data_IF_263682271922
#
_entry.id   IF_263682271922
#
_cell.length_a   1.000
_cell.length_b   1.000
_cell.length_c   1.000
_cell.angle_alpha   90.00
_cell.angle_beta   90.00
_cell.angle_gamma   90.00
#
_symmetry.space_group_name_H-M   'P 1'
#
loop_
_entity.id
_entity.type
_entity.pdbx_description
1 polymer ?
#
# COMPACT_ATOMS: atom_id res chain seq x y z
N UNK A 1 10.09 -6.05 -4.46
CA UNK A 1 10.22 -7.70 -4.44
C UNK A 1 11.57 -8.36 -5.32
N UNK A 2 12.09 -7.87 -6.71
CA UNK A 2 12.78 -8.68 -7.10
C UNK A 2 14.00 -7.43 -6.97
N UNK A 3 14.41 -6.28 -6.22
CA UNK A 3 15.13 -5.46 -6.52
C UNK A 3 14.98 -4.72 -8.16
N UNK A 4 14.07 -4.56 -8.83
CA UNK A 4 14.19 -3.57 -9.75
C UNK A 4 14.91 -2.35 -9.92
N UNK A 5 15.40 -1.85 -10.61
CA UNK A 5 15.68 -0.69 -10.60
C UNK A 5 14.54 0.37 -10.70
N UNK A 6 14.88 1.51 -10.02
CA UNK A 6 13.92 2.40 -9.89
C UNK A 6 14.29 3.91 -10.56
N UNK A 7 13.56 4.31 -11.56
CA UNK A 7 14.04 5.58 -12.79
C UNK A 7 12.84 6.34 -11.97
N UNK A 8 13.28 7.54 -12.50
CA UNK A 8 12.32 9.26 -12.60
C UNK A 8 12.24 9.06 -13.85
N UNK A 9 10.94 9.41 -14.57
CA UNK A 9 11.30 10.34 -15.87
C UNK A 9 12.45 11.18 -16.43
N UNK A 10 12.40 11.08 -17.56
CA UNK A 10 13.96 11.73 -18.05
C UNK A 10 13.25 13.20 -18.86
N UNK A 11 11.34 12.76 -18.81
CA UNK A 11 11.09 14.31 -19.60
C UNK A 11 11.34 15.51 -18.49
N UNK A 12 11.69 16.26 -19.41
CA UNK A 12 12.08 17.65 -19.06
C UNK A 12 10.83 18.42 -18.53
N UNK A 13 9.96 18.40 -19.06
CA UNK A 13 8.80 19.26 -18.19
C UNK A 13 8.45 18.08 -16.88
N UNK A 14 8.93 17.50 -16.22
CA UNK A 14 8.99 16.65 -15.10
C UNK A 14 9.57 17.29 -13.82
N UNK A 15 11.07 17.69 -14.57
CA UNK A 15 12.00 18.33 -13.80
C UNK A 15 11.74 19.70 -13.63
N UNK A 16 11.03 20.34 -14.88
CA UNK A 16 10.80 21.57 -14.61
C UNK A 16 9.81 22.05 -13.85
N UNK A 17 8.54 21.61 -13.32
CA UNK A 17 7.99 21.14 -12.59
C UNK A 17 8.25 21.11 -11.16
N UNK A 18 9.09 20.37 -11.16
CA UNK A 18 9.31 19.90 -9.51
C UNK A 18 10.56 21.47 -9.32
N UNK A 19 11.36 21.89 -9.97
CA UNK A 19 12.20 22.86 -10.39
C UNK A 19 11.34 24.41 -10.12
N UNK A 20 10.24 24.65 -10.26
CA UNK A 20 9.27 25.81 -10.41
C UNK A 20 8.90 25.27 -9.07
N UNK A 21 8.10 24.45 -8.54
CA UNK A 21 7.16 24.15 -7.38
C UNK A 21 8.77 24.46 -6.38
N UNK A 22 9.44 24.16 -6.23
CA UNK A 22 10.63 24.46 -5.31
C UNK A 22 11.51 25.74 -5.45
N UNK A 23 11.60 26.60 -6.45
CA UNK A 23 11.38 27.87 -6.50
C UNK A 23 10.29 29.07 -5.94
N UNK A 24 9.06 28.28 -6.33
CA UNK A 24 7.90 29.14 -5.78
C UNK A 24 7.94 28.96 -4.48
N UNK A 25 8.37 28.08 -3.33
CA UNK A 25 8.51 27.96 -2.22
C UNK A 25 9.73 28.61 -1.52
N UNK A 26 10.64 28.73 -2.53
CA UNK A 26 11.37 29.68 -1.63
C UNK A 26 11.11 30.95 -1.66
N UNK A 27 11.02 31.33 -2.82
CA UNK A 27 10.29 33.09 -3.30
C UNK A 27 9.00 33.24 -2.34
N UNK A 28 7.73 32.32 -1.96
CA UNK A 28 7.18 32.54 -0.88
C UNK A 28 7.45 32.68 0.39
N UNK A 29 8.13 32.16 0.91
CA UNK A 29 8.73 31.64 2.32
C UNK A 29 10.18 33.28 2.49
N UNK A 30 10.38 33.59 1.34
CA UNK A 30 11.06 34.82 1.90
C UNK A 30 10.47 36.36 1.48
N UNK A 31 9.73 36.23 1.15
CA UNK A 31 8.61 37.33 1.39
C UNK A 31 7.92 37.82 2.96
N UNK A 32 8.60 37.03 4.01
CA UNK A 32 8.50 36.77 5.37
C UNK A 32 7.09 36.54 5.91
N UNK A 33 5.97 35.65 4.60
CA UNK A 33 4.88 35.03 5.38
C UNK A 33 5.15 33.96 5.77
N UNK A 34 4.36 33.76 7.38
CA UNK A 34 4.44 32.67 8.18
C UNK A 34 3.99 31.36 7.30
N UNK A 35 5.06 30.51 7.17
CA UNK A 35 4.21 29.25 6.54
C UNK A 35 4.62 28.19 7.70
N UNK A 36 3.17 27.23 7.34
CA UNK A 36 3.07 26.00 8.29
C UNK A 36 4.47 25.42 8.63
N UNK A 37 5.02 24.84 9.78
CA UNK A 37 6.09 23.65 9.39
C UNK A 37 7.23 24.06 9.04
N UNK A 38 7.12 25.22 8.29
CA UNK A 38 8.71 25.42 7.45
C UNK A 38 9.33 27.18 8.02
N UNK A 39 8.30 28.01 8.32
CA UNK A 39 8.57 28.97 8.85
C UNK A 39 8.12 29.39 9.76
N UNK A 40 7.24 28.40 10.71
CA UNK A 40 6.71 28.74 11.60
C UNK A 40 6.85 27.01 12.52
N UNK A 41 6.93 26.86 13.53
CA UNK A 41 6.78 26.01 14.64
C UNK A 41 5.47 24.85 13.98
N UNK A 42 5.45 23.31 14.54
CA UNK A 42 4.60 22.11 14.09
C UNK A 42 3.73 22.57 15.03
N UNK A 43 2.08 21.71 14.35
CA UNK A 43 1.04 21.39 15.76
C UNK A 43 0.44 22.63 16.20
N UNK A 44 0.13 22.52 17.45
CA UNK A 44 -0.29 23.19 18.02
C UNK A 44 0.38 24.80 18.14
N UNK A 45 2.01 24.36 18.27
CA UNK A 45 2.87 25.74 18.43
C UNK A 45 2.91 26.10 16.98
N UNK A 46 2.36 25.90 16.30
CA UNK A 46 2.38 26.52 14.94
C UNK A 46 2.51 28.68 14.47
N UNK A 47 1.62 29.11 15.49
CA UNK A 47 1.70 30.38 16.02
C UNK A 47 2.88 30.70 16.13
N UNK A 48 4.56 30.46 16.69
CA UNK A 48 5.62 30.80 16.41
C UNK A 48 6.09 30.74 15.34
N UNK A 49 6.53 32.03 14.89
CA UNK A 49 7.04 32.25 13.44
C UNK A 49 8.71 31.94 13.89
N UNK A 50 9.27 31.30 12.75
CA UNK A 50 10.98 31.23 12.99
C UNK A 50 11.75 32.02 11.93
N UNK A 51 12.74 32.28 11.58
CA UNK A 51 13.29 32.89 10.39
C UNK A 51 13.42 32.10 9.51
N UNK A 52 13.06 32.40 8.39
CA UNK A 52 14.09 31.63 7.33
C UNK A 52 15.06 31.01 7.42
N UNK A 53 16.26 31.47 7.65
CA UNK A 53 17.74 31.36 7.73
C UNK A 53 17.87 29.76 8.83
N UNK A 54 16.60 29.70 9.50
CA UNK A 54 16.37 28.11 10.33
C UNK A 54 15.55 27.47 10.09
N UNK A 55 14.86 27.22 8.76
CA UNK A 55 14.26 26.91 8.50
C UNK A 55 14.45 24.88 8.09
N UNK A 56 15.83 25.45 7.68
CA UNK A 56 16.38 23.86 6.87
C UNK A 56 16.89 23.24 8.65
N UNK A 57 17.15 23.63 9.67
CA UNK A 57 17.64 23.42 11.31
C UNK A 57 16.25 23.07 11.48
N UNK A 58 15.00 23.49 11.43
CA UNK A 58 13.73 23.20 12.02
C UNK A 58 13.44 21.38 11.45
N UNK A 59 13.58 21.54 9.97
CA UNK A 59 13.54 20.05 9.14
C UNK A 59 14.05 18.98 9.82
N UNK A 60 15.36 19.54 9.98
CA UNK A 60 16.78 18.35 10.62
C UNK A 60 16.31 18.10 11.99
N UNK A 61 15.89 18.90 12.87
CA UNK A 61 15.36 18.85 14.59
C UNK A 61 14.13 17.27 14.14
N UNK A 62 12.96 17.68 13.53
CA UNK A 62 11.85 17.34 13.48
C UNK A 62 11.94 15.96 12.94
N UNK A 63 13.28 15.38 11.84
CA UNK A 63 13.45 14.12 11.41
C UNK A 63 14.18 13.02 12.69
N UNK A 64 14.61 13.87 14.09
CA UNK A 64 15.66 13.53 14.76
C UNK A 64 14.45 13.01 16.23
N UNK A 65 13.65 14.14 16.84
CA UNK A 65 13.32 13.72 17.74
C UNK A 65 11.82 12.96 17.51
N UNK A 66 11.72 13.12 16.38
CA UNK A 66 10.52 11.45 15.93
C UNK A 66 10.56 10.40 15.92
N UNK A 67 11.95 9.89 15.95
CA UNK A 67 12.50 8.82 15.79
C UNK A 67 12.45 8.12 17.01
N UNK A 68 11.09 7.80 17.42
CA UNK A 68 10.79 7.12 19.03
C UNK A 68 10.06 5.62 18.63
N UNK A 69 10.16 4.97 17.60
CA UNK A 69 9.60 4.00 17.00
C UNK A 69 10.08 2.93 17.72
N UNK A 70 9.34 2.33 18.36
CA UNK A 70 9.66 0.88 19.03
C UNK A 70 8.97 -0.68 18.14
N UNK A 71 9.08 -1.61 19.00
CA UNK A 71 9.05 -2.90 18.51
C UNK A 71 9.65 -3.73 17.44
N UNK A 72 9.37 -4.58 16.57
CA UNK A 72 9.93 -5.21 16.03
C UNK A 72 10.02 -4.21 14.64
N UNK A 73 11.26 -4.83 13.42
CA UNK A 73 11.39 -4.09 12.49
C UNK A 73 10.57 -4.89 11.15
N UNK A 74 10.31 -3.42 10.43
CA UNK A 74 9.87 -3.97 8.96
C UNK A 74 10.87 -4.42 8.13
N UNK A 75 10.34 -5.43 7.71
CA UNK A 75 11.42 -6.34 6.92
C UNK A 75 11.90 -5.47 6.02
N UNK A 76 12.88 -6.53 4.97
CA UNK A 76 13.58 -5.06 4.09
C UNK A 76 12.64 -5.15 3.02
N UNK A 77 12.04 -6.25 2.07
CA UNK A 77 10.93 -5.59 1.37
C UNK A 77 9.51 -4.38 1.51
N UNK A 78 9.19 -4.63 2.82
CA UNK A 78 8.14 -3.01 3.45
C UNK A 78 9.27 -2.17 3.72
N UNK A 79 10.38 -2.46 4.22
CA UNK A 79 10.88 -1.00 4.33
C UNK A 79 11.50 -0.35 2.72
N UNK A 80 11.48 -1.16 2.19
CA UNK A 80 11.79 -0.55 0.97
C UNK A 80 10.77 0.22 -0.41
N UNK A 81 9.36 -0.32 0.03
CA UNK A 81 8.52 -0.02 -1.01
C UNK A 81 7.95 1.27 0.22
N UNK A 82 8.08 1.52 1.66
CA UNK A 82 7.97 2.98 2.44
C UNK A 82 8.78 3.87 1.33
N UNK A 83 10.01 3.11 1.41
CA UNK A 83 10.68 4.74 0.43
C UNK A 83 10.31 4.95 -0.58
N UNK A 84 9.55 3.81 -1.37
CA UNK A 84 9.39 3.78 -3.17
C UNK A 84 7.96 4.48 -2.63
N UNK A 85 7.35 4.03 -1.82
CA UNK A 85 5.52 4.88 -1.84
C UNK A 85 5.81 6.56 -1.41
N UNK A 86 6.95 6.94 -0.52
CA UNK A 86 6.97 8.47 -0.23
C UNK A 86 7.87 9.13 -0.95
N UNK A 87 8.78 8.11 -2.12
CA UNK A 87 9.35 9.03 -3.53
C UNK A 87 8.37 9.46 -4.37
N UNK A 88 7.72 8.70 -4.58
CA UNK A 88 5.84 8.80 -5.94
C UNK A 88 5.30 9.82 -5.15
N UNK A 89 5.00 9.83 -4.21
CA UNK A 89 4.23 10.56 -3.66
C UNK A 89 4.56 12.18 -3.55
N UNK A 90 5.71 12.17 -3.29
CA UNK A 90 6.85 13.95 -3.43
C UNK A 90 7.27 13.93 -4.48
N UNK A 91 7.03 13.36 -5.77
CA UNK A 91 7.60 13.70 -6.78
C UNK A 91 6.31 14.34 -7.98
N UNK A 92 5.28 13.69 -7.12
CA UNK A 92 3.58 14.04 -7.87
C UNK A 92 3.51 15.21 -8.11
N UNK A 93 3.45 15.49 -9.12
CA UNK A 93 2.84 17.17 -9.33
C UNK A 93 3.85 18.40 -9.22
N UNK A 94 4.89 18.07 -8.22
CA UNK A 94 5.96 18.75 -7.32
C UNK A 94 4.65 19.56 -6.48
N UNK A 95 3.73 18.91 -5.92
CA UNK A 95 3.34 19.99 -4.69
C UNK A 95 3.98 20.10 -3.80
N UNK A 96 5.01 18.87 -3.37
CA UNK A 96 5.68 18.34 -2.25
C UNK A 96 6.54 20.01 -1.81
N UNK A 97 7.17 20.78 -3.25
CA UNK A 97 8.16 21.79 -3.30
C UNK A 97 9.51 20.66 -3.00
N UNK A 98 9.87 19.74 -2.92
CA UNK A 98 11.35 19.04 -3.03
C UNK A 98 12.40 19.31 -3.53
N UNK A 99 13.09 19.31 -3.31
CA UNK A 99 14.63 20.09 -4.03
C UNK A 99 14.95 18.58 -5.36
N UNK A 100 15.14 18.81 -6.37
CA UNK A 100 15.38 17.44 -7.10
C UNK A 100 16.92 16.59 -6.78
N UNK A 101 17.50 17.09 -5.97
CA UNK A 101 18.45 16.27 -5.27
C UNK A 101 17.93 15.08 -4.20
N UNK A 102 16.64 15.50 -3.52
CA UNK A 102 16.01 14.74 -2.44
C UNK A 102 15.51 13.80 -3.14
N UNK A 103 14.57 14.12 -4.44
CA UNK A 103 14.70 12.58 -5.13
C UNK A 103 15.38 11.67 -5.74
N UNK A 104 16.65 12.36 -6.21
CA UNK A 104 17.58 11.93 -7.24
C UNK A 104 17.92 11.00 -5.39
N UNK A 105 18.41 11.58 -4.21
CA UNK A 105 18.59 10.97 -3.08
C UNK A 105 18.06 9.67 -3.06
N UNK A 106 16.45 9.54 -2.89
CA UNK A 106 15.66 8.42 -2.73
C UNK A 106 15.87 7.16 -3.96
N UNK A 107 16.26 7.37 -4.51
CA UNK A 107 16.16 6.10 -5.82
C UNK A 107 17.66 5.80 -5.59
N UNK A 108 18.73 6.74 -5.37
CA UNK A 108 19.87 6.28 -4.88
C UNK A 108 19.82 5.30 -3.75
N UNK A 109 19.01 5.57 -2.60
CA UNK A 109 18.80 4.70 -1.63
C UNK A 109 18.50 3.11 -2.52
N UNK A 110 17.20 3.62 -3.00
CA UNK A 110 16.78 2.26 -3.38
C UNK A 110 17.19 1.32 -4.79
N UNK A 111 18.02 1.73 -4.95
CA UNK A 111 19.20 1.16 -6.44
C UNK A 111 20.24 0.44 -6.09
N UNK A 112 21.03 1.11 -4.92
CA UNK A 112 21.70 0.98 -4.00
C UNK A 112 21.93 0.20 -2.91
N UNK A 113 20.46 -0.35 -2.60
CA UNK A 113 19.90 -0.94 -2.08
C UNK A 113 20.22 -1.16 -0.75
N UNK A 114 20.22 0.56 -0.43
CA UNK A 114 20.46 0.90 0.90
C UNK A 114 18.88 1.42 1.80
N UNK A 115 18.22 0.91 2.77
CA UNK A 115 17.25 0.73 2.84
C UNK A 115 16.69 1.25 4.06
N UNK A 116 16.31 2.04 5.05
CA UNK A 116 16.05 2.43 6.39
C UNK A 116 15.43 1.29 7.43
N UNK A 117 16.25 0.96 8.33
CA UNK A 117 15.97 -0.09 9.13
C UNK A 117 14.50 0.80 10.56
N UNK A 118 13.00 0.29 10.21
CA UNK A 118 12.14 1.21 10.56
C UNK A 118 11.50 0.22 11.63
N UNK A 119 11.02 1.09 12.41
CA UNK A 119 10.37 0.27 13.50
C UNK A 119 9.01 -0.07 13.44
N UNK A 120 8.33 -1.20 13.52
CA UNK A 120 6.87 -1.45 13.36
C UNK A 120 5.91 -0.50 13.95
N UNK A 121 6.18 -0.25 15.41
CA UNK A 121 5.17 0.73 16.25
C UNK A 121 5.80 2.08 16.17
N UNK A 122 4.52 3.13 16.22
CA UNK A 122 5.00 4.34 16.63
C UNK A 122 4.72 5.40 15.94
N UNK A 123 3.49 4.90 14.35
CA UNK A 123 2.48 5.84 13.74
C UNK A 123 1.46 5.91 14.60
N UNK A 124 1.19 6.71 15.03
CA UNK A 124 -0.71 7.05 15.68
C UNK A 124 -1.45 7.96 14.62
N UNK A 125 -1.11 8.18 13.29
CA UNK A 125 -1.99 8.27 12.39
C UNK A 125 -2.02 10.00 12.21
N UNK A 126 -1.55 10.44 13.32
CA UNK A 126 -2.02 11.58 13.38
C UNK A 126 -0.84 12.67 12.46
N UNK A 127 -1.17 13.42 11.23
CA UNK A 127 -0.34 13.75 10.69
C UNK A 127 0.34 12.74 9.70
N UNK A 128 -0.33 11.46 9.07
CA UNK A 128 0.16 10.60 8.89
C UNK A 128 1.11 9.29 9.65
N UNK A 129 2.24 9.13 8.57
CA UNK A 129 2.90 8.11 9.19
C UNK A 129 4.32 8.70 9.80
N UNK A 130 4.24 9.72 10.75
CA UNK A 130 5.24 10.45 11.15
C UNK A 130 6.69 9.86 11.74
N UNK A 131 6.43 8.90 12.45
CA UNK A 131 7.34 8.27 13.55
C UNK A 131 7.91 7.31 12.59
N UNK A 132 7.43 6.36 11.71
CA UNK A 132 8.76 5.36 11.00
C UNK A 132 9.39 6.36 9.77
N UNK A 133 8.56 7.38 9.04
CA UNK A 133 8.87 8.35 8.34
C UNK A 133 10.12 9.05 8.18
N UNK A 134 10.36 9.10 9.91
CA UNK A 134 11.75 10.51 10.38
C UNK A 134 12.39 9.27 10.38
N UNK A 135 12.80 7.95 10.40
CA UNK A 135 13.61 7.21 10.27
C UNK A 135 14.53 7.09 8.56
N UNK A 136 13.76 7.31 7.50
CA UNK A 136 13.70 7.50 6.06
C UNK A 136 14.51 9.62 6.08
N UNK A 137 14.16 10.13 7.10
CA UNK A 137 14.59 11.51 7.04
C UNK A 137 16.18 11.38 7.64
N UNK A 138 16.38 10.47 8.62
CA UNK A 138 17.49 10.46 8.98
C UNK A 138 18.49 9.64 8.26
N UNK A 139 18.21 8.44 7.70
CA UNK A 139 19.21 7.85 6.66
C UNK A 139 19.71 8.87 5.94
N UNK A 140 18.74 9.74 4.95
CA UNK A 140 18.99 10.72 4.44
C UNK A 140 19.90 11.63 4.79
N UNK A 141 19.97 12.03 5.63
CA UNK A 141 21.31 12.56 6.70
C UNK A 141 22.60 11.89 6.94
N UNK A 142 22.68 10.91 6.44
CA UNK A 142 23.10 9.87 7.01
C UNK A 142 23.81 9.21 8.78
N UNK A 143 22.24 9.62 9.16
CA UNK A 143 21.80 8.96 10.49
C UNK A 143 21.23 7.41 10.52
N UNK A 144 21.52 6.66 12.09
CA UNK A 144 20.77 5.46 11.89
C UNK A 144 21.20 4.63 11.25
N UNK A 145 20.55 3.28 11.18
CA UNK A 145 20.85 2.08 10.38
C UNK A 145 20.21 1.83 9.29
N UNK A 146 20.48 0.87 8.54
CA UNK A 146 19.80 0.52 7.08
C UNK A 146 20.14 -1.07 6.81
N UNK A 147 19.55 -1.66 6.29
CA UNK A 147 19.78 -2.98 5.53
C UNK A 147 20.57 -2.32 4.34
N UNK A 148 21.63 -3.25 4.50
CA UNK A 148 22.30 -3.28 2.99
C UNK A 148 23.58 -4.84 3.35
N UNK A 149 23.64 -5.30 1.98
CA UNK A 149 24.05 -6.18 1.25
C UNK A 149 23.77 -7.31 2.35
N UNK A 150 22.51 -7.41 3.36
CA UNK A 150 21.74 -8.33 3.61
C UNK A 150 21.92 -8.65 5.16
N UNK A 151 22.39 -7.18 5.81
CA UNK A 151 22.61 -7.04 7.03
C UNK A 151 22.34 -5.64 7.43
N UNK A 152 22.23 -5.14 8.29
CA UNK A 152 21.99 -4.01 9.77
C UNK A 152 23.43 -3.57 9.98
N UNK A 153 23.53 -2.33 9.16
CA UNK A 153 25.23 -1.56 9.27
C UNK A 153 24.56 0.35 9.59
N UNK A 154 25.03 1.08 10.24
CA UNK A 154 25.29 2.19 10.66
C UNK A 154 24.64 2.73 8.89
N UNK A 155 24.18 3.74 8.47
CA UNK A 155 24.22 4.58 7.55
C UNK A 155 25.51 5.25 6.64
N UNK A 156 26.29 5.49 7.25
CA UNK A 156 27.55 5.74 6.93
C UNK A 156 28.37 5.31 6.58
N UNK A 157 28.65 4.12 6.87
CA UNK A 157 29.37 3.05 6.96
C UNK A 157 28.61 2.59 5.01
N UNK A 158 27.51 2.20 4.99
CA UNK A 158 26.98 2.09 3.90
C UNK A 158 26.98 3.47 2.43
N UNK A 159 27.56 4.47 3.33
CA UNK A 159 27.46 5.78 2.25
C UNK A 159 29.01 5.40 1.71
N UNK A 160 29.71 5.45 2.54
CA UNK A 160 30.83 5.48 2.17
C UNK A 160 31.32 3.96 1.60
N UNK A 161 31.11 3.25 1.78
CA UNK A 161 31.06 1.63 0.33
C UNK A 161 30.87 2.26 -0.70
N UNK A 162 29.75 2.86 -0.90
CA UNK A 162 29.13 3.33 -1.95
C UNK A 162 29.52 4.91 -2.79
N UNK A 163 30.37 5.89 -1.90
CA UNK A 163 30.64 7.17 -2.60
C UNK A 163 29.34 7.66 -2.23
N UNK A 164 28.61 7.56 -1.53
CA UNK A 164 27.62 8.73 -0.99
C UNK A 164 27.20 9.76 -0.07
N UNK A 165 27.32 10.82 -0.14
CA UNK A 165 27.63 11.89 0.50
C UNK A 165 25.99 12.45 1.46
N UNK A 166 25.61 12.49 2.69
CA UNK A 166 24.33 12.62 3.21
C UNK A 166 23.84 13.97 2.70
N UNK A 167 22.79 13.94 2.33
CA UNK A 167 22.12 15.69 1.94
C UNK A 167 21.52 15.96 2.93
N UNK A 168 21.86 17.47 3.23
CA UNK A 168 21.46 17.80 4.48
C UNK A 168 19.33 18.89 3.79
N UNK A 169 18.72 18.48 4.86
CA UNK A 169 17.67 18.92 4.64
C UNK A 169 17.30 19.91 4.89
N UNK A 170 16.32 20.74 3.52
CA UNK A 170 15.93 22.50 3.44
C UNK A 170 14.84 22.74 3.87
N UNK A 171 14.34 23.54 4.18
CA UNK A 171 12.86 24.02 4.20
C UNK A 171 12.25 23.09 3.10
N UNK A 172 11.17 22.53 4.49
CA UNK A 172 9.94 22.32 3.94
C UNK A 172 9.71 20.27 3.75
N UNK A 173 11.52 20.13 3.26
CA UNK A 173 11.78 19.13 3.04
C UNK A 173 11.39 17.72 4.14
N UNK A 174 11.54 18.38 5.37
CA UNK A 174 11.66 17.51 6.75
C UNK A 174 9.87 16.81 6.94
N UNK A 175 9.23 17.43 6.46
CA UNK A 175 7.83 17.78 6.20
C UNK A 175 6.95 16.85 5.22
N UNK A 176 7.97 17.02 3.69
CA UNK A 176 7.59 16.56 2.90
C UNK A 176 8.11 15.17 2.86
N UNK A 177 9.12 14.29 3.47
CA UNK A 177 9.53 13.37 3.91
C UNK A 177 8.37 12.41 4.98
N UNK A 178 8.32 13.06 6.18
CA UNK A 178 7.47 12.57 7.26
C UNK A 178 6.10 12.74 7.38
N UNK A 179 5.49 13.63 6.65
CA UNK A 179 3.70 14.26 6.86
C UNK A 179 3.35 13.62 5.42
N UNK A 180 2.74 12.92 6.11
CA UNK A 180 1.97 11.73 4.93
C UNK A 180 1.54 9.90 5.22
N UNK A 181 0.78 9.45 4.48
CA UNK A 181 0.49 8.09 4.35
C UNK A 181 1.57 6.65 3.58
N UNK A 182 2.66 7.14 3.71
CA UNK A 182 4.06 5.75 2.18
C UNK A 182 3.90 4.96 3.60
N UNK A 183 3.77 4.67 4.71
CA UNK A 183 4.30 3.08 5.26
C UNK A 183 2.97 2.71 5.04
N UNK A 184 1.95 3.00 5.47
CA UNK A 184 0.70 2.13 5.75
C UNK A 184 0.25 2.36 4.32
N UNK A 185 0.07 2.59 3.52
CA UNK A 185 0.45 2.53 1.61
C UNK A 185 0.98 1.31 1.46
N UNK A 186 2.55 1.35 1.68
CA UNK A 186 3.12 0.72 1.15
C UNK A 186 2.90 -0.98 1.94
N UNK A 187 2.46 -0.75 3.40
CA UNK A 187 2.40 -2.47 4.07
C UNK A 187 0.71 -2.71 3.40
N UNK A 188 -0.62 -1.79 3.63
CA UNK A 188 -1.64 -2.17 2.70
C UNK A 188 -1.31 -2.91 1.12
N UNK A 189 -0.50 -2.30 0.59
CA UNK A 189 -0.32 -2.84 -0.83
C UNK A 189 0.29 -3.93 -0.97
N UNK A 190 1.14 -4.40 0.16
CA UNK A 190 1.96 -5.57 0.25
C UNK A 190 1.20 -6.66 1.01
N UNK A 191 0.18 -6.39 1.85
CA UNK A 191 -0.67 -7.05 2.53
C UNK A 191 -1.86 -7.24 1.38
N UNK A 192 -2.48 -7.03 0.41
CA UNK A 192 -3.42 -6.71 -0.48
C UNK A 192 -2.88 -8.15 -1.70
N UNK A 193 -2.14 -7.94 -1.88
CA UNK A 193 -1.41 -8.85 -2.68
C UNK A 193 -0.88 -10.16 -1.80
N UNK A 194 -0.88 -10.26 -0.66
CA UNK A 194 -1.47 -11.10 -0.17
C UNK A 194 -2.43 -12.26 -0.07
N UNK A 195 -3.28 -10.97 0.31
CA UNK A 195 -4.89 -11.75 0.49
C UNK A 195 -5.32 -11.76 -0.71
N UNK A 196 -5.46 -11.16 -2.23
CA UNK A 196 -5.76 -11.93 -3.61
C UNK A 196 -4.90 -13.20 -3.68
N UNK A 197 -3.75 -13.38 -3.43
CA UNK A 197 -3.24 -15.04 -3.33
C UNK A 197 -3.72 -15.64 -2.60
N UNK A 198 -4.57 -15.71 -1.32
CA UNK A 198 -5.31 -16.02 -0.48
C UNK A 198 -6.53 -16.51 -1.08
N UNK A 199 -7.28 -15.60 -1.47
CA UNK A 199 -8.51 -15.71 -2.53
C UNK A 199 -8.25 -17.11 -3.44
N UNK A 200 -7.44 -16.93 -4.20
CA UNK A 200 -7.09 -17.82 -5.06
C UNK A 200 -6.80 -19.21 -4.78
N UNK A 201 -6.21 -19.22 -3.28
CA UNK A 201 -5.68 -20.48 -2.89
C UNK A 201 -7.08 -20.81 -2.53
N UNK A 202 -7.91 -20.51 -2.01
CA UNK A 202 -9.35 -20.42 -1.31
C UNK A 202 -10.29 -21.26 -2.64
N UNK A 203 -10.02 -20.46 -3.23
CA UNK A 203 -10.83 -21.26 -4.34
C UNK A 203 -10.08 -22.77 -4.83
N UNK A 204 -8.73 -22.63 -4.87
CA UNK A 204 -8.34 -23.92 -5.43
C UNK A 204 -8.41 -25.16 -4.52
N UNK A 205 -8.85 -24.60 -3.28
CA UNK A 205 -8.45 -25.76 -2.16
C UNK A 205 -10.02 -26.40 -2.18
N UNK A 206 -11.14 -25.63 -2.77
CA UNK A 206 -12.64 -25.78 -2.74
C UNK A 206 -12.83 -26.53 -4.09
N UNK A 207 -11.94 -26.54 -5.07
CA UNK A 207 -12.02 -27.77 -6.20
C UNK A 207 -11.32 -28.89 -6.09
N UNK A 208 -10.37 -28.72 -5.15
CA UNK A 208 -9.61 -29.99 -4.54
C UNK A 208 -10.55 -30.74 -3.48
N UNK A 209 -11.47 -30.19 -2.41
CA UNK A 209 -11.88 -30.61 -1.78
C UNK A 209 -13.39 -30.97 -2.44
N UNK A 210 -13.98 -30.37 -3.60
CA UNK A 210 -15.19 -30.64 -4.17
C UNK A 210 -14.55 -31.96 -5.13
N UNK A 211 -13.68 -32.53 -5.67
CA UNK A 211 -12.74 -33.85 -6.39
C UNK A 211 -12.63 -35.31 -5.59
N UNK A 212 -11.70 -34.55 -3.88
CA UNK A 212 -12.06 -35.71 -3.36
C UNK A 212 -12.98 -36.12 -2.94
N UNK A 213 -13.92 -35.43 -2.68
CA UNK A 213 -15.28 -36.03 -1.63
C UNK A 213 -16.61 -36.73 -3.26
N UNK A 214 -15.87 -35.77 -3.87
CA UNK A 214 -17.26 -36.60 -5.05
C UNK A 214 -18.29 -35.49 -4.75
N UNK A 215 -18.27 -34.18 -4.77
CA UNK A 215 -18.91 -32.97 -4.90
C UNK A 215 -19.52 -33.08 -6.42
N UNK A 216 -20.52 -32.10 -6.17
CA UNK A 216 -21.00 -31.96 -7.62
C UNK A 216 -20.46 -30.95 -7.84
N UNK A 217 -20.81 -30.75 -9.35
CA UNK A 217 -20.11 -29.42 -10.32
C UNK A 217 -21.26 -28.27 -9.97
N UNK A 218 -22.50 -28.57 -9.62
CA UNK A 218 -24.01 -27.73 -9.55
C UNK A 218 -23.37 -26.23 -9.17
N UNK A 219 -23.15 -26.09 -7.75
CA UNK A 219 -23.13 -25.10 -7.36
C UNK A 219 -21.94 -24.07 -8.21
N UNK A 220 -21.25 -24.79 -8.75
CA UNK A 220 -20.19 -23.64 -9.46
C UNK A 220 -20.01 -23.24 -10.99
N UNK A 221 -21.55 -23.83 -12.03
CA UNK A 221 -21.91 -23.43 -12.80
C UNK A 221 -22.28 -21.77 -13.25
N UNK A 222 -21.87 -21.15 -14.04
CA UNK A 222 -22.48 -20.10 -14.37
C UNK A 222 -23.23 -19.22 -13.76
N UNK A 223 -24.17 -19.95 -14.59
CA UNK A 223 -25.68 -19.86 -14.01
C UNK A 223 -26.56 -19.35 -12.89
N UNK A 224 -25.52 -20.32 -12.12
CA UNK A 224 -26.07 -19.74 -10.62
C UNK A 224 -25.39 -18.64 -9.92
N UNK A 225 -24.18 -18.05 -10.16
CA UNK A 225 -23.59 -16.73 -9.77
C UNK A 225 -24.31 -16.07 -10.81
N UNK A 226 -24.57 -15.87 -12.12
CA UNK A 226 -25.01 -15.06 -12.41
C UNK A 226 -26.31 -14.34 -12.02
N UNK A 227 -27.14 -15.29 -11.93
CA UNK A 227 -28.73 -14.85 -11.29
C UNK A 227 -28.40 -14.15 -9.92
N UNK A 228 -27.49 -14.27 -9.04
CA UNK A 228 -27.08 -13.22 -7.90
C UNK A 228 -26.37 -12.18 -8.36
N UNK A 229 -25.92 -12.13 -9.36
CA UNK A 229 -24.88 -10.94 -9.88
C UNK A 229 -23.54 -10.14 -9.21
N UNK A 230 -23.26 -11.42 -8.03
CA UNK A 230 -21.93 -10.49 -7.70
C UNK A 230 -20.89 -10.80 -8.54
N UNK A 231 -19.87 -9.77 -8.72
CA UNK A 231 -18.34 -9.83 -9.66
C UNK A 231 -17.70 -11.03 -9.18
N UNK A 232 -17.94 -10.97 -7.70
CA UNK A 232 -16.35 -11.65 -7.05
C UNK A 232 -16.94 -13.28 -7.20
N UNK A 233 -18.42 -13.22 -6.80
CA UNK A 233 -18.94 -14.58 -7.06
C UNK A 233 -18.66 -15.77 -7.95
N UNK A 234 -18.94 -14.59 -9.48
CA UNK A 234 -18.68 -14.93 -10.84
C UNK A 234 -17.28 -15.86 -10.49
N UNK A 235 -16.45 -14.75 -10.33
CA UNK A 235 -15.20 -15.13 -10.62
C UNK A 235 -14.59 -16.36 -9.82
N UNK A 236 -15.16 -16.34 -8.60
CA UNK A 236 -15.10 -17.68 -7.98
C UNK A 236 -15.27 -18.79 -8.36
N UNK A 237 -17.15 -18.74 -8.79
CA UNK A 237 -17.40 -20.07 -9.19
C UNK A 237 -16.63 -20.21 -10.51
N UNK A 238 -16.31 -19.37 -11.36
CA UNK A 238 -15.75 -19.87 -12.67
C UNK A 238 -14.32 -20.24 -12.25
N UNK A 239 -13.19 -20.09 -11.46
CA UNK A 239 -12.05 -20.71 -11.00
C UNK A 239 -12.36 -21.91 -10.47
N UNK A 240 -13.52 -22.24 -9.58
CA UNK A 240 -13.15 -23.50 -9.08
C UNK A 240 -13.79 -24.40 -10.49
N UNK A 241 -14.67 -24.21 -11.30
CA UNK A 241 -15.36 -24.87 -12.24
C UNK A 241 -14.56 -25.41 -13.38
N UNK A 242 -13.70 -24.36 -13.92
CA UNK A 242 -12.28 -24.20 -14.44
C UNK A 242 -11.43 -25.42 -14.40
N UNK A 243 -11.39 -25.54 -12.88
CA UNK A 243 -10.66 -26.79 -12.50
C UNK A 243 -11.16 -28.02 -12.35
N UNK A 244 -12.72 -28.31 -12.29
CA UNK A 244 -13.20 -29.16 -11.74
C UNK A 244 -13.68 -29.77 -13.61
N UNK A 245 -13.81 -29.48 -13.70
CA UNK A 245 -14.99 -29.23 -15.31
C UNK A 245 -14.93 -30.53 -16.02
N UNK A 246 -13.48 -31.07 -16.08
CA UNK A 246 -13.18 -32.23 -17.19
C UNK A 246 -12.57 -33.66 -15.55
N UNK A 247 -12.74 -33.47 -14.35
CA UNK A 247 -12.58 -34.24 -13.35
C UNK A 247 -13.63 -35.47 -13.81
N UNK A 248 -13.61 -36.62 -13.48
CA UNK A 248 -13.85 -37.64 -13.91
C UNK A 248 -14.81 -38.36 -12.14
N UNK A 249 -14.25 -37.49 -11.05
CA UNK A 249 -15.06 -37.82 -9.93
C UNK A 249 -15.72 -36.91 -9.10
N UNK A 250 -15.96 -35.35 -9.97
CA UNK A 250 -16.95 -34.65 -9.79
C UNK A 250 -18.59 -35.32 -9.88
N UNK A 251 -19.46 -35.53 -9.33
CA UNK A 251 -20.60 -35.61 -9.67
C UNK A 251 -21.55 -34.80 -10.60
N UNK A 252 -21.59 -35.21 -11.78
CA UNK A 252 -21.98 -34.05 -12.54
C UNK A 252 -23.91 -34.17 -12.41
N UNK A 253 -24.83 -32.72 -13.07
CA UNK A 253 -26.16 -33.21 -13.12
C UNK A 253 -26.59 -33.94 -13.75
N UNK A 254 -25.80 -34.32 -14.79
CA UNK A 254 -26.45 -35.26 -16.06
C UNK A 254 -26.54 -36.73 -15.03
N UNK A 255 -25.28 -37.18 -13.97
CA UNK A 255 -25.21 -38.21 -13.01
C UNK A 255 -26.31 -38.34 -12.55
N UNK A 256 -26.73 -37.25 -11.71
CA UNK A 256 -27.91 -37.33 -10.88
C UNK A 256 -29.29 -37.59 -11.27
N UNK A 257 -29.26 -37.68 -12.89
CA UNK A 257 -30.34 -37.67 -13.34
C UNK A 257 -30.55 -39.05 -13.77
N UNK A 258 -29.83 -39.85 -14.37
CA UNK A 258 -29.11 -40.72 -14.79
C UNK A 258 -29.46 -41.84 -13.30
N UNK A 259 -28.95 -41.39 -11.92
CA UNK A 259 -28.64 -42.29 -10.86
C UNK A 259 -30.18 -43.14 -10.32
N UNK A 260 -29.96 -44.14 -9.99
CA UNK A 260 -31.39 -44.73 -9.31
C UNK A 260 -31.66 -43.72 -8.16
N UNK A 261 -32.93 -43.68 -8.28
CA UNK A 261 -33.93 -42.82 -7.58
C UNK A 261 -34.81 -43.87 -6.60
N UNK A 262 -34.67 -44.11 -5.50
CA UNK A 262 -35.73 -44.48 -4.86
C UNK A 262 -37.10 -43.90 -4.39
N UNK A 263 -38.31 -44.68 -5.40
CA UNK A 263 -39.37 -44.25 -5.41
C UNK A 263 -40.15 -44.57 -3.92
N UNK A 264 -41.18 -43.36 -4.03
CA UNK A 264 -41.93 -43.35 -2.88
C UNK A 264 -43.04 -44.68 -3.00
N UNK A 265 -43.46 -45.05 -3.93
CA UNK A 265 -44.39 -46.32 -3.68
C UNK A 265 -44.96 -46.55 -2.30
N UNK A 266 -46.05 -44.89 -2.65
CA UNK A 266 -47.20 -45.13 -0.83
C UNK A 266 -46.23 -44.44 0.44
N UNK A 267 -45.18 -44.84 0.27
CA UNK A 267 -44.27 -44.45 1.72
C UNK A 267 -44.22 -43.03 1.74
N UNK A 268 -44.64 -42.67 3.03
CA UNK A 268 -44.19 -41.33 3.74
C UNK A 268 -42.55 -40.35 4.27
N UNK A 269 -41.75 -41.77 3.71
CA UNK A 269 -40.32 -41.21 3.71
C UNK A 269 -39.42 -42.20 2.67
N UNK A 270 -39.03 -41.84 2.05
CA UNK A 270 -37.72 -42.36 1.67
C UNK A 270 -36.48 -42.17 1.32
N UNK A 271 -35.08 -43.19 2.08
CA UNK A 271 -33.89 -41.96 1.97
C UNK A 271 -33.06 -42.40 0.43
N UNK A 272 -32.77 -41.26 -0.03
CA UNK A 272 -32.22 -41.47 -1.50
C UNK A 272 -30.81 -41.84 -0.64
N UNK A 273 -30.13 -42.53 -2.02
CA UNK A 273 -28.53 -43.40 -1.68
C UNK A 273 -27.63 -42.17 -2.17
N UNK A 274 -27.67 -41.35 -3.42
CA UNK A 274 -27.01 -40.08 -3.63
C UNK A 274 -27.53 -38.77 -2.85
N UNK A 275 -26.38 -38.19 -2.35
CA UNK A 275 -26.93 -36.65 -1.99
C UNK A 275 -27.57 -35.83 -3.09
N UNK A 276 -28.99 -35.37 -2.27
CA UNK A 276 -29.04 -33.89 -3.52
C UNK A 276 -28.15 -32.62 -3.83
N UNK A 277 -27.23 -32.51 -2.58
CA UNK A 277 -26.20 -31.56 -2.43
C UNK A 277 -25.63 -31.37 -1.88
N UNK A 278 -24.06 -30.78 -1.93
CA UNK A 278 -23.51 -30.90 -1.04
C UNK A 278 -23.35 -30.32 0.22
N UNK A 279 -22.56 -30.01 1.02
CA UNK A 279 -22.55 -29.04 2.52
C UNK A 279 -22.22 -27.95 1.89
N UNK A 280 -22.52 -26.76 2.85
CA UNK A 280 -21.95 -25.49 2.68
C UNK A 280 -20.57 -24.37 2.30
N UNK A 281 -19.84 -24.98 3.20
CA UNK A 281 -18.45 -25.29 3.12
C UNK A 281 -18.30 -25.28 1.65
N UNK A 282 -18.77 -26.31 0.93
CA UNK A 282 -18.68 -26.39 -0.63
C UNK A 282 -19.57 -25.58 -1.54
N UNK A 283 -20.90 -25.79 -1.44
CA UNK A 283 -21.33 -25.21 -2.37
C UNK A 283 -21.78 -23.87 -2.50
N UNK A 284 -21.23 -23.12 -0.43
CA UNK A 284 -21.44 -21.61 -0.84
C UNK A 284 -19.84 -20.94 -0.81
N UNK A 285 -19.24 -21.83 -1.25
CA UNK A 285 -17.73 -21.22 -1.33
C UNK A 285 -17.74 -19.94 -2.30
N UNK A 286 -18.21 -20.23 -3.29
CA UNK A 286 -18.24 -18.84 -4.22
C UNK A 286 -18.95 -17.37 -3.71
N UNK A 287 -20.12 -17.62 -2.59
CA UNK A 287 -20.54 -17.21 -2.29
C UNK A 287 -19.68 -16.38 -1.48
N UNK A 288 -19.11 -16.94 -0.19
CA UNK A 288 -18.32 -16.64 0.41
C UNK A 288 -16.72 -15.92 0.51
N UNK A 289 -16.48 -16.45 -0.69
CA UNK A 289 -15.22 -16.17 -1.56
C UNK A 289 -15.05 -14.86 -2.13
N UNK A 290 -16.47 -14.53 -2.97
CA UNK A 290 -16.91 -13.54 -3.99
C UNK A 290 -16.94 -12.53 -3.11
N UNK A 291 -17.86 -12.02 -1.91
CA UNK A 291 -17.32 -11.46 -0.65
C UNK A 291 -16.16 -10.74 -0.18
N UNK A 292 -15.02 -11.81 -0.31
CA UNK A 292 -13.75 -11.32 -0.28
C UNK A 292 -12.93 -10.57 -1.96
N UNK A 293 -13.32 -11.04 -2.45
CA UNK A 293 -12.89 -10.93 -4.03
C UNK A 293 -13.26 -9.26 -4.38
N UNK A 294 -14.70 -9.30 -3.64
CA UNK A 294 -15.42 -7.49 -4.32
C UNK A 294 -14.41 -6.25 -3.84
N UNK A 295 -14.31 -7.14 -1.92
CA UNK A 295 -13.85 -6.35 -1.00
C UNK A 295 -12.24 -5.79 -1.47
N UNK A 296 -11.40 -6.99 -2.11
CA UNK A 296 -10.09 -6.82 -2.38
C UNK A 296 -10.40 -5.51 -3.48
N UNK A 297 -11.17 -5.47 -4.39
CA UNK A 297 -10.97 -4.81 -5.64
C UNK A 297 -11.48 -3.36 -5.36
N UNK A 298 -12.39 -3.43 -4.35
CA UNK A 298 -12.50 -1.75 -3.56
C UNK A 298 -11.35 -1.08 -2.64
N UNK A 299 -10.61 -2.56 -1.80
CA UNK A 299 -9.52 -1.94 -1.68
C UNK A 299 -8.17 -1.67 -2.40
N UNK A 300 -8.53 -2.05 -3.48
CA UNK A 300 -7.19 -2.15 -4.66
C UNK A 300 -7.28 -0.72 -5.23
N UNK A 301 -8.56 -0.07 -5.06
CA UNK A 301 -9.08 1.08 -5.93
C UNK A 301 -8.51 1.95 -5.14
N UNK A 302 -8.95 2.60 -3.77
CA UNK A 302 -8.69 2.83 -2.57
C UNK A 302 -6.63 3.12 -2.44
N UNK A 303 -5.82 2.23 -2.46
CA UNK A 303 -4.88 1.79 -2.22
C UNK A 303 -4.10 2.52 -3.90
N UNK A 304 -4.33 2.12 -4.58
CA UNK A 304 -3.93 2.56 -6.31
C UNK A 304 -3.97 4.08 -6.03
N UNK A 305 -5.10 4.71 -5.62
CA UNK A 305 -5.28 6.49 -5.74
C UNK A 305 -4.16 6.62 -4.56
N UNK A 306 -3.96 6.14 -3.57
CA UNK A 306 -3.52 6.61 -2.27
C UNK A 306 -2.27 6.83 -2.85
N UNK A 307 -1.29 5.56 -3.36
CA UNK A 307 -0.32 5.53 -3.84
C UNK A 307 0.31 6.79 -5.05
N UNK A 308 -1.11 6.82 -5.83
CA UNK A 308 -0.51 8.03 -6.88
C UNK A 308 -1.41 8.94 -6.00
N UNK A 309 -1.11 9.75 -5.30
CA UNK A 309 -1.46 11.10 -4.80
C UNK A 309 0.18 11.87 -4.11
N UNK A 310 -0.35 13.02 -3.84
CA UNK A 310 0.66 14.13 -3.03
C UNK A 310 -0.44 14.33 -1.91
N UNK A 311 0.14 13.99 -0.46
CA UNK A 311 -0.33 13.21 1.04
C UNK A 311 0.75 14.04 1.86
N UNK A 312 1.20 15.10 1.67
CA UNK A 312 2.16 15.81 2.73
C UNK A 312 1.12 17.04 2.76
N UNK A 313 1.72 18.02 3.66
CA UNK A 313 1.17 19.33 4.12
C UNK A 313 2.89 20.22 4.92
N UNK A 314 2.33 21.58 3.58
CA UNK A 314 1.49 22.22 3.24
C UNK A 314 1.78 21.95 1.56
N UNK A 315 0.97 22.01 0.88
CA UNK A 315 1.06 21.38 -0.47
C UNK A 315 1.24 23.11 -1.32
N UNK A 316 2.39 23.33 -2.57
CA UNK A 316 2.35 23.91 -3.44
C UNK A 316 1.47 23.90 -4.73
N UNK A 317 0.73 24.88 -5.06
CA UNK A 317 -0.33 24.93 -6.28
C UNK A 317 0.69 26.18 -7.20
N UNK A 318 1.63 25.86 -8.04
CA UNK A 318 2.23 26.59 -9.04
C UNK A 318 1.59 27.76 -10.05
N UNK A 319 0.02 27.10 -10.11
CA UNK A 319 -0.42 27.63 -11.29
C UNK A 319 -1.26 28.49 -10.81
N UNK A 320 -2.05 28.30 -9.52
CA UNK A 320 -2.54 29.04 -8.56
C UNK A 320 -2.31 29.85 -8.05
N UNK A 321 -0.20 30.29 -7.85
CA UNK A 321 0.40 30.97 -7.28
C UNK A 321 -0.18 30.65 -5.30
N UNK A 322 -0.22 29.26 -5.14
CA UNK A 322 -0.47 29.37 -3.47
C UNK A 322 -0.02 28.44 -2.91
N UNK A 323 -0.25 28.17 -1.49
CA UNK A 323 0.28 27.21 -0.72
C UNK A 323 -1.08 26.92 0.32
N UNK A 324 -1.33 25.66 -0.07
CA UNK A 324 -2.52 24.81 0.65
C UNK A 324 -2.45 24.34 2.09
N UNK A 325 -2.53 24.36 3.17
CA UNK A 325 -2.76 24.22 4.58
C UNK A 325 -3.80 23.03 4.32
N UNK A 326 -3.34 21.11 4.36
CA UNK A 326 -4.26 20.60 4.03
C UNK A 326 -4.42 19.45 4.85
N UNK A 327 -4.90 18.50 5.15
CA UNK A 327 -5.27 17.23 5.63
C UNK A 327 -5.24 15.74 4.61
N UNK A 328 -4.41 16.11 3.42
CA UNK A 328 -4.26 14.87 2.68
C UNK A 328 -3.36 13.64 3.39
N UNK A 329 -2.78 14.08 4.74
CA UNK A 329 -2.03 13.15 5.33
C UNK A 329 -2.85 12.26 5.93
N UNK A 330 -3.89 12.54 5.59
CA UNK A 330 -5.16 11.57 6.42
C UNK A 330 -5.27 10.15 5.56
N UNK A 331 -5.22 8.89 6.17
CA UNK A 331 -5.21 8.06 5.47
C UNK A 331 -6.20 6.96 6.06
N UNK A 332 -7.57 7.91 6.16
CA UNK A 332 -8.65 6.91 6.18
C UNK A 332 -9.19 6.14 5.29
N UNK A 333 -9.15 6.11 4.11
CA UNK A 333 -9.19 5.08 2.79
C UNK A 333 -8.59 3.90 3.06
N UNK A 334 -7.24 4.11 3.48
CA UNK A 334 -5.80 2.70 3.87
C UNK A 334 -6.68 2.42 4.66
N UNK A 335 -6.95 2.62 6.02
CA UNK A 335 -7.23 2.14 7.49
C UNK A 335 -8.60 1.27 6.81
N UNK A 336 -9.55 2.21 6.55
CA UNK A 336 -11.13 1.37 5.85
C UNK A 336 -10.92 -0.37 4.99
N UNK A 337 -9.92 0.56 4.10
CA UNK A 337 -9.53 -1.39 2.72
C UNK A 337 -8.99 -1.93 3.62
N UNK A 338 -8.35 -1.76 4.89
CA UNK A 338 -7.51 -2.87 5.82
C UNK A 338 -8.64 -3.75 6.72
N UNK A 339 -9.84 -2.56 7.36
CA UNK A 339 -10.30 -2.91 8.28
C UNK A 339 -11.70 -4.07 7.45
N UNK A 340 -11.98 -3.95 5.99
CA UNK A 340 -12.66 -4.46 5.27
C UNK A 340 -12.25 -6.00 4.72
#
# INVERSE_FOLDING_TARGET
YKNEEVQLPEDKQFWETIEKSRKFLEDYIATGVPTYGVTTDFGDSCHNQISVDKAGELQRVICTYHGIGLGPKFDHETARAVVLCRLNGNVKGGHSAIRPQLAKMMVTLLNKDIIPVIPQLGSVGASGDLTPLSYLGAVIMGQREVYYKGKIVPTMEAFKAEGIEPLPIEAKEGLAIMNGTSVMTAVASLAWKKAERLAKISDFLTAVTSEITRGKDTPFVAKVSEIKNHSGQCQSAAYVYNIIKDSKRVFRYEDFLNSQIEKMDGKGFVAQQNKIQDRYSIRCAPQITGVYRDTLEIARNWITEELNSANDNPLVDIEAGRLYNTGNFYGGHICAACDY
#
